data_IF_138423158516
#
_entry.id   IF_138423158516
#
_cell.length_a   1.000
_cell.length_b   1.000
_cell.length_c   1.000
_cell.angle_alpha   90.00
_cell.angle_beta   90.00
_cell.angle_gamma   90.00
#
_symmetry.space_group_name_H-M   'P 1'
#
loop_
_entity.id
_entity.type
_entity.pdbx_description
1 polymer ?
#
# COMPACT_ATOMS: atom_id res chain seq x y z
N UNK A 1 24.81 11.22 -5.84
CA UNK A 1 25.49 12.15 -4.31
C UNK A 1 24.12 12.28 -3.66
N UNK A 2 23.59 11.83 -2.23
CA UNK A 2 22.83 11.52 -1.78
C UNK A 2 22.75 12.93 -1.13
N UNK A 3 21.52 13.40 -1.49
CA UNK A 3 21.65 15.30 -0.59
C UNK A 3 21.17 15.19 0.71
N UNK A 4 20.76 13.86 1.52
CA UNK A 4 20.52 13.91 2.63
C UNK A 4 21.02 11.97 3.43
N UNK A 5 22.02 11.93 3.59
CA UNK A 5 22.71 11.21 4.09
C UNK A 5 20.94 9.67 4.93
N UNK A 6 21.97 8.57 4.32
CA UNK A 6 21.33 7.56 4.75
C UNK A 6 19.79 7.64 4.20
N UNK A 7 19.19 8.44 3.66
CA UNK A 7 17.76 8.78 3.00
C UNK A 7 17.24 7.15 2.31
N UNK A 8 18.09 6.38 1.48
CA UNK A 8 17.59 5.53 0.88
C UNK A 8 17.10 4.49 2.29
N UNK A 9 17.90 4.36 3.45
CA UNK A 9 17.38 3.40 4.56
C UNK A 9 16.19 3.97 5.28
N UNK A 10 15.78 5.21 4.77
CA UNK A 10 14.25 5.69 5.69
C UNK A 10 13.51 5.40 4.44
N UNK A 11 13.62 5.67 3.41
CA UNK A 11 13.08 5.11 2.58
C UNK A 11 12.74 3.70 2.48
N UNK A 12 13.83 2.80 2.71
CA UNK A 12 14.21 1.41 2.77
C UNK A 12 13.01 0.90 3.62
N UNK A 13 12.58 1.30 5.23
CA UNK A 13 12.13 1.23 6.19
C UNK A 13 10.89 1.37 5.96
N UNK A 14 10.76 2.38 5.17
CA UNK A 14 9.11 2.72 5.03
C UNK A 14 8.41 1.73 4.00
N UNK A 15 8.98 1.98 2.82
CA UNK A 15 8.37 0.34 1.74
C UNK A 15 8.38 -0.54 2.96
N UNK A 16 9.22 -1.41 3.61
CA UNK A 16 9.17 -2.73 4.60
C UNK A 16 8.05 -2.09 5.26
N UNK A 17 7.78 -1.14 5.72
CA UNK A 17 6.42 -0.97 6.98
C UNK A 17 5.14 -0.64 5.84
N UNK A 18 5.17 0.16 5.13
CA UNK A 18 3.52 0.06 4.19
C UNK A 18 3.38 -0.52 3.30
N UNK A 19 4.60 -1.19 2.38
CA UNK A 19 4.77 -2.24 1.66
C UNK A 19 4.23 -3.69 1.68
N UNK A 20 5.48 -4.02 2.53
CA UNK A 20 5.65 -5.88 2.79
C UNK A 20 4.73 -6.02 4.31
N UNK A 21 4.48 -5.08 5.41
CA UNK A 21 3.83 -5.28 6.19
C UNK A 21 2.50 -4.94 5.83
N UNK A 22 2.07 -3.89 5.38
CA UNK A 22 0.40 -3.72 5.36
C UNK A 22 0.08 -4.38 3.96
N UNK A 23 0.62 -3.80 2.97
CA UNK A 23 -0.10 -4.39 1.62
C UNK A 23 0.18 -6.06 1.42
N UNK A 24 1.31 -6.46 1.82
CA UNK A 24 1.46 -7.98 1.90
C UNK A 24 1.20 -8.41 2.96
N UNK A 25 1.71 -8.74 3.58
CA UNK A 25 0.98 -9.40 5.05
C UNK A 25 -0.50 -9.24 5.37
N UNK A 26 -0.21 -7.73 5.85
CA UNK A 26 -1.95 -7.55 5.97
C UNK A 26 -3.34 -7.83 4.85
N UNK A 27 -3.05 -7.72 3.33
CA UNK A 27 -3.44 -8.41 2.58
C UNK A 27 -3.55 -9.93 2.46
N UNK A 28 -2.79 -10.81 2.98
CA UNK A 28 -2.69 -12.01 2.87
C UNK A 28 -3.82 -12.39 3.86
N UNK A 29 -3.66 -11.82 4.94
CA UNK A 29 -4.91 -12.13 5.35
C UNK A 29 -6.48 -12.25 5.19
N UNK A 30 -6.90 -11.02 4.86
CA UNK A 30 -8.13 -10.21 3.83
C UNK A 30 -8.08 -12.08 3.05
N UNK A 31 -7.25 -12.40 1.94
CA UNK A 31 -6.93 -13.26 0.53
C UNK A 31 -7.63 -14.45 1.71
N UNK A 32 -6.66 -14.95 2.99
CA UNK A 32 -7.15 -16.14 3.32
C UNK A 32 -8.13 -16.27 4.50
N UNK A 33 -8.50 -15.48 4.81
CA UNK A 33 -9.66 -15.16 6.04
C UNK A 33 -10.26 -13.10 6.23
N UNK A 34 -11.27 -13.87 5.57
CA UNK A 34 -12.21 -11.85 5.29
C UNK A 34 -12.68 -11.82 6.64
N UNK A 35 -13.19 -12.61 7.00
CA UNK A 35 -13.94 -12.72 8.49
C UNK A 35 -12.96 -12.34 9.74
N UNK A 36 -12.01 -13.08 9.92
CA UNK A 36 -10.80 -12.41 10.31
C UNK A 36 -10.09 -11.58 10.19
N UNK A 37 -10.08 -10.89 8.64
CA UNK A 37 -9.51 -9.24 8.38
C UNK A 37 -10.93 -8.09 9.05
N UNK A 38 -12.19 -8.53 8.44
CA UNK A 38 -12.92 -7.51 9.30
C UNK A 38 -13.19 -7.49 10.78
N UNK A 39 -12.63 -8.40 11.33
CA UNK A 39 -12.81 -8.34 13.03
C UNK A 39 -11.78 -7.46 13.42
N UNK A 40 -10.43 -7.66 12.77
CA UNK A 40 -9.07 -7.16 13.24
C UNK A 40 -9.49 -5.54 12.72
N UNK A 41 -9.92 -5.41 11.56
CA UNK A 41 -10.02 -3.72 11.40
C UNK A 41 -9.62 -3.84 9.91
N UNK A 42 -9.08 -4.40 9.04
CA UNK A 42 -8.39 -4.50 7.65
C UNK A 42 -9.75 -4.34 6.95
N UNK A 43 -10.51 -5.04 7.03
CA UNK A 43 -11.54 -4.77 6.21
C UNK A 43 -12.80 -4.32 6.59
N UNK A 44 -13.70 -3.70 5.96
CA UNK A 44 -14.88 -3.03 6.18
C UNK A 44 -15.82 -3.69 6.62
N UNK A 45 -16.64 -3.51 7.55
CA UNK A 45 -17.58 -4.57 8.38
C UNK A 45 -18.92 -4.47 7.57
N UNK A 46 -19.64 -5.47 6.80
CA UNK A 46 -21.22 -5.44 6.31
C UNK A 46 -20.74 -4.46 4.83
N UNK A 47 -19.87 -4.56 4.10
CA UNK A 47 -19.46 -4.65 3.18
C UNK A 47 -20.70 -4.95 1.77
N UNK A 48 -21.46 -4.93 0.91
CA UNK A 48 -22.17 -5.36 -0.14
C UNK A 48 -21.20 -6.45 -0.96
N UNK A 49 -22.34 -7.60 -1.40
CA UNK A 49 -21.02 -8.63 -1.99
C UNK A 49 -20.54 -8.06 -3.10
N UNK A 50 -21.01 -7.12 -3.86
CA UNK A 50 -20.30 -6.51 -4.98
C UNK A 50 -19.06 -5.93 -4.70
N UNK A 51 -18.68 -4.97 -3.73
CA UNK A 51 -17.92 -4.65 -3.43
C UNK A 51 -16.96 -5.25 -2.24
N UNK A 52 -17.12 -6.57 -2.04
CA UNK A 52 -16.53 -7.75 -1.33
C UNK A 52 -15.82 -8.32 -2.08
N UNK A 53 -16.60 -8.76 -3.46
CA UNK A 53 -15.44 -9.55 -4.70
C UNK A 53 -14.69 -8.22 -4.93
N UNK A 54 -14.90 -7.23 -5.33
CA UNK A 54 -13.44 -6.25 -5.74
C UNK A 54 -12.57 -5.98 -4.76
N UNK A 55 -13.02 -6.26 -3.88
CA UNK A 55 -11.86 -5.63 -2.49
C UNK A 55 -10.70 -6.85 -2.80
N UNK A 56 -11.71 -7.99 -2.80
CA UNK A 56 -11.24 -9.29 -2.16
C UNK A 56 -9.93 -9.74 -3.81
N UNK A 57 -10.38 -9.34 -4.57
CA UNK A 57 -9.78 -9.07 -5.91
C UNK A 57 -8.29 -8.40 -6.11
N UNK A 58 -8.61 -7.32 -5.84
CA UNK A 58 -7.11 -6.19 -5.11
C UNK A 58 -6.65 -6.87 -4.06
N UNK A 59 -7.20 -7.44 -2.90
CA UNK A 59 -6.05 -8.47 -2.01
C UNK A 59 -5.64 -9.23 -2.47
N UNK A 60 -5.72 -10.15 -3.55
CA UNK A 60 -5.23 -10.88 -4.59
C UNK A 60 -4.17 -10.58 -5.27
N UNK A 61 -4.83 -9.52 -5.61
CA UNK A 61 -3.35 -8.78 -6.35
C UNK A 61 -2.25 -8.37 -5.53
N UNK A 62 -2.42 -7.47 -4.65
CA UNK A 62 -1.64 -6.80 -3.50
C UNK A 62 -0.75 -8.14 -2.62
N UNK A 63 -0.85 -9.10 -2.62
CA UNK A 63 -0.38 -9.99 -2.29
C UNK A 63 0.30 -10.86 -3.26
N UNK A 64 0.10 -11.07 -4.83
CA UNK A 64 0.43 -11.34 -5.56
C UNK A 64 2.14 -10.55 -6.21
N UNK A 65 2.14 -9.49 -5.88
CA UNK A 65 3.07 -8.21 -6.44
C UNK A 65 3.63 -8.14 -4.71
N UNK A 66 2.85 -7.73 -3.88
CA UNK A 66 3.87 -7.39 -2.43
C UNK A 66 5.13 -8.00 -1.85
N UNK A 67 5.79 -9.39 -2.18
CA UNK A 67 6.61 -9.59 -1.92
C UNK A 67 7.85 -8.72 -2.47
N UNK A 68 7.45 -8.00 -3.37
CA UNK A 68 8.60 -7.19 -4.52
C UNK A 68 9.07 -6.07 -3.26
N UNK A 69 8.07 -5.47 -2.47
CA UNK A 69 8.11 -4.43 -1.33
C UNK A 69 9.90 -4.66 -0.33
N UNK A 70 9.31 -6.23 0.03
CA UNK A 70 10.45 -6.49 0.64
C UNK A 70 11.85 -6.78 0.26
N UNK A 71 11.56 -7.34 -0.99
CA UNK A 71 13.27 -7.13 -1.20
C UNK A 71 13.69 -5.85 -1.88
N UNK A 72 12.70 -5.04 -2.33
CA UNK A 72 13.66 -3.83 -2.46
C UNK A 72 13.52 -3.11 -1.15
N UNK A 73 12.68 -3.60 -0.29
CA UNK A 73 13.09 -2.68 1.18
C UNK A 73 14.90 -2.95 1.71
N UNK A 74 15.00 -3.90 1.55
CA UNK A 74 16.13 -5.07 2.04
C UNK A 74 17.60 -4.47 1.54
N UNK A 75 17.22 -4.29 -0.07
CA UNK A 75 18.06 -3.74 -1.02
C UNK A 75 18.55 -2.62 -0.83
N UNK A 76 17.63 -1.42 -0.85
CA UNK A 76 17.60 -0.03 -0.25
C UNK A 76 18.34 0.04 0.79
N UNK A 77 18.36 -0.57 2.24
CA UNK A 77 18.72 -0.73 3.65
C UNK A 77 20.19 -1.03 3.47
N UNK A 78 20.34 -1.80 2.43
CA UNK A 78 21.52 -2.14 2.61
C UNK A 78 22.21 -1.94 1.39
N UNK A 79 21.81 -0.74 0.51
CA UNK A 79 22.52 0.32 -0.41
C UNK A 79 23.21 -0.41 -1.73
N UNK A 80 22.01 -1.59 -1.97
CA UNK A 80 22.30 -2.50 -2.97
C UNK A 80 21.68 -1.73 -4.22
N UNK A 81 22.59 -1.88 -5.57
CA UNK A 81 22.84 -0.67 -6.82
C UNK A 81 21.38 -1.75 -7.39
N UNK A 82 20.77 -2.60 -7.60
CA UNK A 82 19.56 -2.95 -8.20
C UNK A 82 18.69 -2.33 -6.99
N UNK A 83 18.27 -2.24 -6.00
CA UNK A 83 16.76 -1.86 -5.56
C UNK A 83 16.97 -0.54 -5.59
N UNK A 84 17.59 0.62 -5.88
CA UNK A 84 17.09 1.77 -6.30
C UNK A 84 16.17 1.68 -7.79
N UNK A 85 17.04 1.01 -8.65
CA UNK A 85 16.61 0.60 -10.01
C UNK A 85 15.38 0.07 -9.94
N UNK A 86 14.71 -0.25 -8.91
CA UNK A 86 13.26 -1.26 -8.79
C UNK A 86 12.67 -0.14 -7.88
N UNK A 87 13.22 0.40 -6.69
CA UNK A 87 12.16 1.19 -6.10
C UNK A 87 11.19 2.24 -7.08
N UNK A 88 11.32 2.19 -8.10
CA UNK A 88 9.98 2.68 -9.21
C UNK A 88 8.91 2.13 -9.08
N UNK A 89 9.41 0.69 -8.91
CA UNK A 89 7.84 0.24 -8.86
C UNK A 89 7.14 -0.15 -7.57
N UNK A 90 7.61 -0.30 -5.96
CA UNK A 90 6.54 0.09 -5.01
C UNK A 90 6.44 1.74 -5.00
N UNK A 91 7.04 2.22 -5.37
CA UNK A 91 6.91 3.99 -5.72
C UNK A 91 5.74 4.18 -6.23
N UNK A 92 5.35 3.77 -7.49
CA UNK A 92 4.19 3.62 -8.53
C UNK A 92 3.08 3.13 -7.74
N UNK A 93 3.07 1.87 -7.64
CA UNK A 93 2.22 1.32 -7.11
C UNK A 93 1.17 1.56 -5.37
N UNK A 94 2.65 2.63 -4.89
CA UNK A 94 1.90 3.24 -3.43
C UNK A 94 1.09 4.85 -4.21
N UNK A 95 1.60 4.96 -5.04
CA UNK A 95 0.81 6.41 -5.79
C UNK A 95 -0.27 6.10 -6.48
N UNK A 96 -0.60 4.71 -7.33
CA UNK A 96 -1.91 3.85 -7.50
C UNK A 96 -2.78 4.31 -6.57
N UNK A 97 -2.39 3.04 -5.15
CA UNK A 97 -3.61 3.05 -4.41
C UNK A 97 -3.89 4.15 -3.65
N UNK A 98 -2.91 5.18 -3.51
CA UNK A 98 -3.22 6.95 -3.07
C UNK A 98 -4.50 7.30 -3.81
N UNK A 99 -4.14 7.67 -5.19
CA UNK A 99 -5.14 8.28 -5.98
C UNK A 99 -6.44 7.05 -5.90
N UNK A 100 -6.25 6.16 -6.29
CA UNK A 100 -7.22 4.79 -6.81
C UNK A 100 -8.49 4.93 -5.27
N UNK A 101 -7.67 5.09 -4.03
CA UNK A 101 -8.75 4.84 -2.89
C UNK A 101 -9.69 6.43 -2.96
N UNK A 102 -9.04 7.86 -3.56
CA UNK A 102 -9.97 8.51 -3.44
C UNK A 102 -11.38 8.52 -4.94
N UNK A 103 -10.53 7.96 -5.70
CA UNK A 103 -12.05 7.41 -7.09
C UNK A 103 -12.78 6.58 -6.52
N UNK A 104 -12.30 5.64 -5.81
CA UNK A 104 -13.39 4.03 -5.26
C UNK A 104 -14.06 4.79 -3.87
N UNK A 105 -13.72 5.58 -3.48
CA UNK A 105 -14.60 6.42 -2.37
C UNK A 105 -15.49 7.19 -2.43
N UNK A 106 -14.85 8.27 -3.57
CA UNK A 106 -16.06 8.99 -4.58
C UNK A 106 -16.92 8.42 -4.82
N UNK A 107 -16.77 7.25 -6.20
CA UNK A 107 -17.61 6.20 -6.51
C UNK A 107 -18.68 5.62 -5.44
N UNK A 108 -18.02 5.03 -4.59
CA UNK A 108 -19.20 4.75 -3.27
C UNK A 108 -20.05 5.40 -2.78
N UNK A 109 -20.21 7.46 -2.37
CA UNK A 109 -20.57 8.22 -2.20
C UNK A 109 -21.62 8.38 -3.07
N UNK A 110 -21.23 8.65 -4.47
CA UNK A 110 -22.24 8.67 -5.75
C UNK A 110 -23.14 7.36 -5.78
N UNK A 111 -23.13 6.67 -5.01
CA UNK A 111 -23.67 5.24 -5.55
C UNK A 111 -24.71 4.92 -3.77
N UNK A 112 -24.72 6.46 -2.83
CA UNK A 112 -25.24 6.17 -1.43
C UNK A 112 -24.57 6.13 -0.61
N UNK A 113 -23.74 5.28 -0.49
CA UNK A 113 -23.30 4.35 0.60
C UNK A 113 -22.32 5.17 1.95
N UNK A 114 -22.44 6.46 1.38
CA UNK A 114 -21.15 7.20 2.64
C UNK A 114 -20.27 6.17 3.33
N UNK A 115 -19.33 6.36 2.45
CA UNK A 115 -17.87 5.55 3.39
C UNK A 115 -16.70 6.27 3.80
N UNK A 116 -17.09 8.18 3.34
CA UNK A 116 -16.57 9.15 4.14
C UNK A 116 -16.42 9.53 5.44
N UNK A 117 -15.66 8.65 6.61
CA UNK A 117 -15.65 10.01 7.98
C UNK A 117 -14.39 9.41 8.63
N UNK A 118 -13.51 8.25 8.03
CA UNK A 118 -12.74 7.36 8.84
C UNK A 118 -11.34 8.13 9.20
N UNK A 119 -11.00 8.39 9.67
CA UNK A 119 -9.31 9.22 10.03
C UNK A 119 -7.97 8.31 10.10
N UNK A 120 -8.35 7.11 9.78
CA UNK A 120 -7.58 5.86 9.23
C UNK A 120 -7.52 5.95 8.28
N UNK A 121 -8.45 6.35 7.24
CA UNK A 121 -8.41 5.70 5.88
C UNK A 121 -7.67 7.72 4.69
N UNK A 122 -7.83 8.66 5.63
CA UNK A 122 -6.90 9.37 5.05
C UNK A 122 -5.45 9.20 6.06
N UNK A 123 -5.06 9.08 7.00
CA UNK A 123 -4.12 8.06 7.18
C UNK A 123 -3.05 7.58 6.19
N UNK A 124 -4.51 6.66 5.77
CA UNK A 124 -3.57 5.21 4.65
C UNK A 124 -3.31 6.00 3.32
N UNK A 125 -4.14 6.78 2.66
CA UNK A 125 -3.67 7.65 1.58
C UNK A 125 -2.44 8.32 1.61
N UNK A 126 -2.23 9.29 3.07
CA UNK A 126 -1.10 10.07 3.35
C UNK A 126 0.26 9.16 3.34
N UNK A 127 0.29 7.65 3.88
CA UNK A 127 1.27 7.51 4.36
C UNK A 127 1.79 6.65 2.43
N UNK A 128 1.13 6.00 2.15
CA UNK A 128 1.13 5.51 0.87
C UNK A 128 1.76 6.63 -0.10
N UNK A 129 1.51 7.76 -0.30
CA UNK A 129 1.43 9.02 -0.78
C UNK A 129 2.69 9.28 -0.79
N UNK A 130 2.90 9.72 0.08
CA UNK A 130 4.21 10.57 1.01
C UNK A 130 5.19 8.93 0.71
N UNK A 131 5.54 7.65 0.61
CA UNK A 131 6.23 6.85 1.00
C UNK A 131 6.43 6.50 -0.61
N UNK A 132 5.56 6.97 -1.66
CA UNK A 132 5.25 6.65 -2.92
C UNK A 132 6.21 7.81 -3.49
N UNK A 133 6.30 8.86 -3.38
CA UNK A 133 7.12 9.57 -3.78
C UNK A 133 8.65 10.09 -3.21
N UNK A 134 8.32 9.77 -2.10
CA UNK A 134 10.18 9.51 -1.59
C UNK A 134 10.44 8.27 -2.24
N UNK A 135 10.32 7.11 -2.41
CA UNK A 135 10.48 5.75 -3.06
C UNK A 135 10.79 6.23 -4.22
N UNK A 136 9.92 7.14 -5.32
CA UNK A 136 10.52 7.44 -6.65
C UNK A 136 11.57 8.50 -6.56
N UNK A 137 12.33 9.27 -5.76
CA UNK A 137 12.88 10.42 -5.55
C UNK A 137 13.84 9.28 -5.03
N UNK A 138 14.30 8.19 -5.08
CA UNK A 138 15.49 7.25 -4.18
C UNK A 138 15.65 6.62 -5.44
N UNK A 139 14.79 6.23 -6.54
CA UNK A 139 14.86 5.70 -7.69
C UNK A 139 15.76 6.32 -8.37
N UNK A 140 16.16 7.71 -8.45
CA UNK A 140 16.55 8.36 -9.39
C UNK A 140 17.64 9.56 -8.96
#
# INVERSE_FOLDING_TARGET
MELIPYFHVLVGILVFIVGFIFHWLGQSISVLNWDLATKIGLQEKKMIPEFKVYEHAIAFADVSIGWIYGLVAIGLVLNLPWAFKLAWIPGVIFLYHSLSFWFWVGNQNRLGYQTTTNRFRIIWFLTNFITGILTIIVAW
#
